data_IF_579170286238
#
_entry.id   IF_579170286238
#
_cell.length_a   1.000
_cell.length_b   1.000
_cell.length_c   1.000
_cell.angle_alpha   90.00
_cell.angle_beta   90.00
_cell.angle_gamma   90.00
#
_symmetry.space_group_name_H-M   'P 1'
#
loop_
_entity.id
_entity.type
_entity.pdbx_description
1 polymer ?
#
# COMPACT_ATOMS: atom_id res chain seq x y z
N UNK A 1 27.39 -60.00 -18.11
CA UNK A 1 26.06 -58.58 -17.99
C UNK A 1 27.42 -57.83 -17.33
N UNK A 2 28.02 -56.66 -17.86
CA UNK A 2 29.38 -56.20 -17.98
C UNK A 2 29.15 -55.30 -16.60
N UNK A 3 30.06 -55.29 -15.40
CA UNK A 3 29.80 -54.68 -14.21
C UNK A 3 30.04 -53.15 -14.84
N UNK A 4 30.64 -52.85 -15.90
CA UNK A 4 30.34 -51.22 -16.47
C UNK A 4 29.19 -50.86 -16.13
N UNK A 5 28.34 -51.53 -16.70
CA UNK A 5 26.91 -51.56 -17.76
C UNK A 5 25.91 -50.63 -16.17
N UNK A 6 26.63 -51.47 -15.22
CA UNK A 6 25.43 -51.65 -14.08
C UNK A 6 26.02 -49.98 -13.10
N UNK A 7 26.75 -50.17 -13.38
CA UNK A 7 26.88 -48.16 -12.32
C UNK A 7 26.41 -47.60 -13.08
N UNK A 8 26.94 -47.40 -14.56
CA UNK A 8 26.35 -46.39 -15.82
C UNK A 8 24.48 -46.21 -15.60
N UNK A 9 23.97 -47.38 -15.46
CA UNK A 9 22.56 -47.00 -15.07
C UNK A 9 21.99 -46.36 -13.84
N UNK A 10 22.82 -47.10 -13.09
CA UNK A 10 22.88 -46.27 -11.19
C UNK A 10 23.02 -44.67 -11.58
N UNK A 11 23.80 -44.56 -11.70
CA UNK A 11 24.31 -42.87 -11.73
C UNK A 11 23.39 -41.91 -13.35
N UNK A 12 23.26 -42.78 -14.03
CA UNK A 12 21.73 -42.04 -14.82
C UNK A 12 20.58 -41.98 -14.15
N UNK A 13 20.15 -42.97 -13.67
CA UNK A 13 18.71 -43.17 -12.56
C UNK A 13 19.26 -41.85 -11.27
N UNK A 14 19.70 -41.68 -10.91
CA UNK A 14 20.50 -40.93 -9.74
C UNK A 14 20.07 -39.17 -10.09
N UNK A 15 20.83 -39.46 -11.26
CA UNK A 15 21.00 -37.75 -11.88
C UNK A 15 19.40 -37.29 -11.72
N UNK A 16 18.72 -38.53 -12.93
CA UNK A 16 17.50 -37.72 -13.36
C UNK A 16 16.18 -37.85 -12.21
N UNK A 17 16.32 -38.35 -10.63
CA UNK A 17 15.55 -38.23 -9.57
C UNK A 17 16.34 -36.81 -8.87
N UNK A 18 17.23 -36.48 -8.95
CA UNK A 18 17.89 -34.97 -8.52
C UNK A 18 17.44 -33.78 -9.45
N UNK A 19 17.76 -34.15 -10.58
CA UNK A 19 16.90 -32.87 -11.63
C UNK A 19 15.25 -32.70 -11.52
N UNK A 20 14.71 -33.62 -11.49
CA UNK A 20 13.19 -34.08 -10.84
C UNK A 20 12.64 -33.42 -9.64
N UNK A 21 13.62 -33.06 -8.67
CA UNK A 21 13.27 -32.19 -7.57
C UNK A 21 13.03 -30.65 -7.53
N UNK A 22 13.72 -30.23 -8.30
CA UNK A 22 13.98 -28.78 -8.84
C UNK A 22 12.52 -28.45 -9.78
N UNK A 23 12.18 -29.79 -10.38
CA UNK A 23 10.94 -28.83 -11.37
C UNK A 23 9.73 -28.74 -10.37
N UNK A 24 9.18 -29.27 -9.07
CA UNK A 24 8.44 -29.60 -8.41
C UNK A 24 7.71 -28.10 -7.90
N UNK A 25 8.28 -26.92 -8.20
CA UNK A 25 8.05 -26.35 -6.67
C UNK A 25 8.50 -24.30 -7.58
N UNK A 26 7.32 -24.27 -8.67
CA UNK A 26 7.20 -23.22 -8.92
C UNK A 26 6.01 -22.92 -9.50
N UNK A 27 4.63 -22.91 -9.04
CA UNK A 27 3.59 -22.00 -9.37
C UNK A 27 2.59 -22.05 -8.27
N UNK A 28 2.89 -21.47 -7.18
CA UNK A 28 1.83 -20.86 -6.20
C UNK A 28 0.65 -20.57 -6.96
N UNK A 29 -0.39 -20.53 -5.47
CA UNK A 29 -1.79 -20.27 -6.84
C UNK A 29 -1.55 -18.57 -6.97
N UNK A 30 -1.67 -17.97 -8.14
CA UNK A 30 -2.53 -16.79 -7.94
C UNK A 30 -3.46 -16.43 -7.30
N UNK A 31 -3.25 -16.38 -5.66
CA UNK A 31 -4.62 -15.90 -4.80
C UNK A 31 -5.03 -14.66 -5.79
N UNK A 32 -6.17 -14.65 -6.59
CA UNK A 32 -6.90 -13.56 -7.28
C UNK A 32 -7.63 -13.09 -6.21
N UNK A 33 -7.54 -12.07 -5.09
CA UNK A 33 -8.33 -12.23 -3.95
C UNK A 33 -9.72 -11.27 -4.36
N UNK A 34 -10.75 -12.22 -4.01
CA UNK A 34 -11.93 -11.81 -4.53
C UNK A 34 -12.27 -10.77 -3.46
N UNK A 35 -12.21 -9.15 -4.07
CA UNK A 35 -12.64 -8.36 -2.99
C UNK A 35 -14.40 -8.48 -3.21
N UNK A 36 -14.95 -8.07 -1.55
CA UNK A 36 -16.17 -7.73 -1.68
C UNK A 36 -16.26 -5.69 -1.96
N UNK A 37 -17.17 -5.66 -2.61
CA UNK A 37 -17.65 -4.22 -3.09
C UNK A 37 -18.82 -3.58 -1.52
N UNK A 38 -17.63 -2.70 -0.74
CA UNK A 38 -18.04 -2.09 0.28
C UNK A 38 -19.22 -1.14 0.22
N UNK A 39 -20.13 -1.32 0.54
CA UNK A 39 -21.31 -0.07 0.48
C UNK A 39 -21.33 0.18 1.64
N UNK A 40 -21.18 1.84 1.71
CA UNK A 40 -20.84 2.73 3.20
C UNK A 40 -21.74 3.67 3.05
N UNK A 41 -22.62 3.97 4.38
CA UNK A 41 -23.40 5.39 4.35
C UNK A 41 -22.29 6.20 5.10
N UNK A 42 -22.12 7.41 4.39
CA UNK A 42 -21.79 8.40 5.20
C UNK A 42 -22.55 9.19 6.02
N UNK A 43 -21.09 10.32 6.86
CA UNK A 43 -22.18 11.31 7.88
C UNK A 43 -22.78 12.47 7.48
N UNK A 44 -23.30 12.32 5.57
CA UNK A 44 -23.97 13.06 5.08
C UNK A 44 -25.27 12.12 4.53
N UNK A 45 -25.44 11.06 4.94
CA UNK A 45 -26.24 10.02 4.76
C UNK A 45 -26.08 9.39 3.10
N UNK A 46 -24.67 9.47 2.61
CA UNK A 46 -25.13 8.96 0.93
C UNK A 46 -24.50 7.85 0.80
N UNK A 47 -24.44 6.97 -0.04
CA UNK A 47 -24.48 6.02 -0.12
C UNK A 47 -22.89 5.77 -1.35
N UNK A 48 -22.24 4.91 -0.73
CA UNK A 48 -20.36 5.41 -0.82
C UNK A 48 -20.41 3.79 -0.94
N UNK A 49 -19.80 3.30 -2.36
CA UNK A 49 -19.67 2.26 -3.19
C UNK A 49 -18.13 2.11 -3.24
N UNK A 50 -17.47 1.57 -2.57
CA UNK A 50 -15.78 0.97 -2.90
C UNK A 50 -15.96 -0.29 -3.60
N UNK A 51 -16.00 -0.23 -5.07
CA UNK A 51 -15.58 -1.56 -5.72
C UNK A 51 -14.36 -2.20 -5.63
N UNK A 52 -13.50 -1.68 -5.30
CA UNK A 52 -11.87 -2.00 -5.15
C UNK A 52 -11.28 -1.33 -3.96
N UNK A 53 -9.89 -2.35 -3.44
CA UNK A 53 -9.55 -1.63 -2.39
C UNK A 53 -8.42 -0.44 -2.49
N UNK A 54 -8.89 0.65 -1.73
CA UNK A 54 -8.56 1.87 -2.26
C UNK A 54 -7.10 1.82 -2.30
N UNK A 55 -6.36 2.22 -3.54
CA UNK A 55 -4.16 2.67 -3.27
C UNK A 55 -4.51 4.16 -3.28
N UNK A 56 -5.02 4.53 -3.15
CA UNK A 56 -4.80 6.48 -2.85
C UNK A 56 -5.49 7.32 -2.00
N UNK A 57 -4.87 7.70 -1.22
CA UNK A 57 -5.71 8.70 -0.04
C UNK A 57 -5.99 10.15 0.09
N UNK A 58 -7.04 10.52 0.27
CA UNK A 58 -6.26 11.83 0.54
C UNK A 58 -7.28 12.48 1.48
N UNK A 59 -6.53 13.17 2.42
CA UNK A 59 -6.85 13.18 4.20
C UNK A 59 -7.36 15.08 3.79
N UNK A 60 -8.30 15.37 4.30
CA UNK A 60 -8.94 16.64 4.18
C UNK A 60 -8.65 16.92 5.94
N UNK A 61 -8.54 16.28 6.86
CA UNK A 61 -8.88 16.38 8.45
C UNK A 61 -7.63 15.92 9.14
N UNK A 62 -6.75 16.79 10.04
CA UNK A 62 -5.37 16.34 10.70
C UNK A 62 -5.57 14.60 11.56
N UNK A 63 -6.89 14.97 12.12
CA UNK A 63 -7.28 13.81 13.10
C UNK A 63 -7.32 12.15 12.04
N UNK A 64 -7.63 12.66 10.73
CA UNK A 64 -7.86 11.15 10.11
C UNK A 64 -6.40 10.86 9.74
N UNK A 65 -5.54 11.73 8.97
CA UNK A 65 -4.18 11.21 8.90
C UNK A 65 -3.59 10.99 9.96
N UNK A 66 -3.81 11.71 11.28
CA UNK A 66 -2.89 10.81 12.32
C UNK A 66 -3.16 8.99 12.14
N UNK A 67 -5.03 9.01 12.47
CA UNK A 67 -5.15 7.55 12.23
C UNK A 67 -5.01 6.74 10.79
N UNK A 68 -4.41 7.41 9.77
CA UNK A 68 -4.52 6.06 9.07
C UNK A 68 -2.65 6.18 9.52
N UNK A 69 -1.50 7.27 9.47
CA UNK A 69 -0.24 6.67 9.87
C UNK A 69 -0.34 6.23 10.79
N UNK A 70 -1.32 5.62 11.99
CA UNK A 70 -1.15 5.16 13.18
C UNK A 70 -1.66 3.81 12.43
N UNK A 71 -2.61 3.68 11.68
CA UNK A 71 -2.67 1.83 11.45
C UNK A 71 -1.47 1.43 10.12
N UNK A 72 -0.30 2.33 10.00
CA UNK A 72 0.52 2.23 9.35
C UNK A 72 0.24 1.96 7.73
N UNK A 73 -0.82 2.90 7.47
CA UNK A 73 -1.33 3.52 5.79
C UNK A 73 -1.17 4.42 5.41
N UNK A 74 0.33 4.99 6.01
CA UNK A 74 1.04 6.31 5.51
C UNK A 74 1.12 6.53 4.14
N UNK A 75 1.64 5.30 3.56
CA UNK A 75 2.10 5.15 2.23
C UNK A 75 0.92 5.48 1.16
N UNK A 76 -0.21 5.16 1.61
CA UNK A 76 -1.27 5.29 0.61
C UNK A 76 -2.10 7.11 0.65
N UNK A 77 -1.15 7.42 1.72
CA UNK A 77 -2.04 8.47 1.73
C UNK A 77 -1.05 9.48 0.66
N UNK A 78 -1.37 9.91 -0.68
CA UNK A 78 -1.12 11.11 -1.94
C UNK A 78 -1.47 12.30 -1.63
N UNK A 79 -2.17 13.15 -0.55
CA UNK A 79 -2.76 14.21 -0.39
C UNK A 79 -3.29 14.62 1.04
N UNK A 80 -2.95 16.09 1.63
CA UNK A 80 -3.05 16.27 2.86
C UNK A 80 -3.57 17.75 2.82
N UNK A 81 -4.43 18.26 3.64
CA UNK A 81 -4.26 19.85 3.83
C UNK A 81 -2.95 20.62 4.37
N UNK A 82 -3.02 21.64 4.69
CA UNK A 82 -1.64 22.68 5.03
C UNK A 82 -2.00 22.66 6.87
N UNK A 83 -2.83 22.16 7.00
CA UNK A 83 -3.26 21.77 8.40
C UNK A 83 -2.81 20.64 9.37
N UNK A 84 -2.31 19.64 8.26
CA UNK A 84 -1.79 18.17 8.89
C UNK A 84 -0.43 18.45 8.98
N UNK A 85 -0.07 18.97 10.32
CA UNK A 85 1.64 19.07 10.45
C UNK A 85 1.70 17.84 11.17
N UNK A 86 0.82 16.39 11.85
CA UNK A 86 1.40 15.40 12.95
C UNK A 86 0.88 14.10 12.06
N UNK A 87 1.98 12.61 11.93
CA UNK A 87 2.80 12.93 12.26
C UNK A 87 3.66 13.45 11.67
N UNK A 88 5.63 13.61 12.23
CA UNK A 88 6.39 14.26 11.80
C UNK A 88 7.20 13.90 10.15
N UNK A 89 6.47 12.58 10.07
CA UNK A 89 6.38 12.08 8.84
C UNK A 89 5.99 12.63 7.64
N UNK A 90 4.40 13.10 7.90
CA UNK A 90 3.78 13.86 7.03
C UNK A 90 4.69 14.93 6.03
N UNK A 91 5.21 15.28 7.46
CA UNK A 91 5.69 16.68 6.85
C UNK A 91 7.15 16.74 6.25
N UNK A 92 7.58 15.41 6.53
CA UNK A 92 9.33 15.36 5.47
C UNK A 92 8.31 14.76 4.04
N UNK A 93 7.50 14.12 4.24
CA UNK A 93 7.03 13.38 2.63
C UNK A 93 6.38 14.38 1.76
N UNK A 94 5.76 15.46 2.61
CA UNK A 94 5.04 16.57 2.09
C UNK A 94 6.69 17.53 1.48
N UNK A 95 6.84 17.62 1.71
CA UNK A 95 8.46 18.30 1.27
C UNK A 95 9.26 17.12 0.18
N UNK A 96 9.48 16.37 0.20
CA UNK A 96 10.10 15.01 -0.77
C UNK A 96 8.80 15.55 -2.04
N UNK A 97 7.94 15.60 -1.78
CA UNK A 97 6.91 15.42 -2.65
C UNK A 97 5.75 14.77 -2.88
N UNK A 98 6.00 13.82 -1.94
CA UNK A 98 4.94 12.11 -1.93
C UNK A 98 4.05 12.88 -1.71
N UNK A 99 3.36 13.61 -0.68
CA UNK A 99 2.15 13.67 -0.23
C UNK A 99 2.11 15.54 -0.68
N UNK A 100 0.87 15.43 -1.44
CA UNK A 100 0.84 17.07 -1.63
C UNK A 100 -0.26 17.61 -0.71
N UNK A 101 0.07 18.73 -1.18
CA UNK A 101 -1.33 20.11 0.10
C UNK A 101 -2.33 20.28 -1.09
N UNK A 102 -3.43 19.38 -0.53
CA UNK A 102 -4.80 19.46 -1.85
C UNK A 102 -5.43 20.95 -1.32
N UNK A 103 -5.13 21.86 0.54
CA UNK A 103 -5.78 22.76 0.59
C UNK A 103 -6.02 23.33 2.05
N UNK A 104 -6.69 23.94 2.18
CA UNK A 104 -6.57 24.44 3.51
C UNK A 104 -7.95 25.76 3.95
N UNK A 105 -8.25 25.72 5.24
CA UNK A 105 -8.78 26.95 5.31
C UNK A 105 -8.19 28.30 5.04
N UNK A 106 -8.79 29.25 4.35
CA UNK A 106 -8.03 30.58 4.57
C UNK A 106 -7.77 31.16 5.64
N UNK A 107 -6.55 31.41 5.62
CA UNK A 107 -6.20 31.92 6.91
C UNK A 107 -6.98 33.72 6.73
N UNK A 108 -7.57 34.04 7.33
CA UNK A 108 -8.39 35.63 7.40
C UNK A 108 -7.22 36.29 8.64
N UNK A 109 -6.38 36.79 7.51
CA UNK A 109 -5.26 37.33 8.91
C UNK A 109 -5.77 38.41 8.67
N UNK A 110 -6.44 38.75 10.10
CA UNK A 110 -7.21 40.07 10.16
C UNK A 110 -5.76 41.17 10.57
N UNK A 111 -6.71 41.86 9.68
CA UNK A 111 -5.23 43.17 9.12
C UNK A 111 -5.74 43.98 10.52
N UNK A 112 -4.16 44.03 11.15
CA UNK A 112 -3.67 44.78 12.33
C UNK A 112 -4.52 46.11 12.11
N UNK A 113 -5.26 46.88 12.16
CA UNK A 113 -5.71 47.87 12.13
C UNK A 113 -4.87 48.88 12.74
N UNK A 114 -3.36 49.65 11.90
CA UNK A 114 -2.62 50.21 12.84
C UNK A 114 -3.77 51.43 13.24
N UNK A 115 -4.07 51.45 14.67
CA UNK A 115 -4.60 52.53 15.33
C UNK A 115 -3.69 53.93 15.61
N UNK A 116 -3.78 54.40 14.75
CA UNK A 116 -3.18 56.08 15.06
C UNK A 116 -4.04 56.96 15.44
#
# INVERSE_FOLDING_TARGET
MNIKYITLTIVVAILMLLAGYNAGMMLGPETTATYTVAKIIDAMNRDVVITKPPERVVSLAPSVTEILFALGLGDKVVGVTSFCNYPPQVVNMTKEGKIEIVGGYPRFKCRESNST
#
